data_IF_888184715719
#
_entry.id   IF_888184715719
#
_cell.length_a   1.000
_cell.length_b   1.000
_cell.length_c   1.000
_cell.angle_alpha   90.00
_cell.angle_beta   90.00
_cell.angle_gamma   90.00
#
_symmetry.space_group_name_H-M   'P 1'
#
loop_
_entity.id
_entity.type
_entity.pdbx_description
1 polymer ?
#
# COMPACT_ATOMS: atom_id res chain seq x y z
N UNK A 1 -14.01 9.68 1.05
CA UNK A 1 -12.56 10.22 0.88
C UNK A 1 -12.53 11.78 0.39
N UNK A 2 -11.47 12.58 1.33
CA UNK A 2 -12.08 13.79 0.78
C UNK A 2 -10.52 14.42 0.55
N UNK A 3 -10.12 15.52 0.58
CA UNK A 3 -9.16 16.37 0.44
C UNK A 3 -9.50 17.86 1.16
N UNK A 4 -8.09 18.29 1.44
CA UNK A 4 -8.02 19.27 1.56
C UNK A 4 -7.90 20.32 0.79
N UNK A 5 -8.37 21.72 1.15
CA UNK A 5 -8.14 22.70 -0.26
C UNK A 5 -8.17 24.07 0.92
N UNK A 6 -6.88 24.25 0.32
CA UNK A 6 -6.28 25.75 1.41
C UNK A 6 -6.73 25.49 2.62
N UNK A 7 -6.25 24.55 3.27
CA UNK A 7 -6.71 23.92 4.75
C UNK A 7 -8.03 23.37 4.91
N UNK A 8 -8.52 23.67 4.34
CA UNK A 8 -10.70 23.29 4.45
C UNK A 8 -10.42 21.80 4.14
N UNK A 9 -10.81 21.38 4.74
CA UNK A 9 -11.31 20.05 4.45
C UNK A 9 -12.84 20.15 3.59
N UNK A 10 -12.59 19.33 2.54
CA UNK A 10 -13.97 18.90 1.57
C UNK A 10 -13.75 17.24 1.73
N UNK A 11 -15.47 16.64 1.46
CA UNK A 11 -15.47 15.43 1.10
C UNK A 11 -15.88 15.27 0.13
N UNK A 12 -15.11 15.85 -0.81
CA UNK A 12 -14.90 15.44 -2.72
C UNK A 12 -14.71 14.05 -3.49
N UNK A 13 -15.23 13.14 -3.84
CA UNK A 13 -14.86 11.85 -4.42
C UNK A 13 -13.89 12.48 -5.93
N UNK A 14 -13.14 11.18 -6.69
CA UNK A 14 -12.72 11.64 -7.55
C UNK A 14 -13.39 11.98 -9.10
N UNK A 15 -13.06 12.54 -9.71
CA UNK A 15 -13.71 13.36 -10.76
C UNK A 15 -13.63 12.74 -11.96
N UNK A 16 -14.52 11.76 -12.45
CA UNK A 16 -14.70 10.68 -13.14
C UNK A 16 -15.17 11.10 -14.51
N UNK A 17 -16.14 12.17 -14.66
CA UNK A 17 -16.63 12.84 -15.13
C UNK A 17 -16.17 13.71 -16.06
N UNK A 18 -15.05 14.23 -15.88
CA UNK A 18 -14.47 14.95 -16.94
C UNK A 18 -13.15 13.98 -18.08
N UNK A 19 -13.19 12.66 -17.12
CA UNK A 19 -12.09 12.08 -18.05
C UNK A 19 -12.83 10.31 -18.57
N UNK A 20 -14.11 10.95 -18.96
CA UNK A 20 -14.78 9.78 -19.75
C UNK A 20 -14.99 8.51 -19.09
N UNK A 21 -15.16 8.80 -17.56
CA UNK A 21 -15.19 7.17 -16.29
C UNK A 21 -14.02 6.87 -16.10
N UNK A 22 -12.99 7.10 -16.56
CA UNK A 22 -11.94 6.99 -15.86
C UNK A 22 -11.04 7.25 -14.88
N UNK A 23 -11.45 6.52 -13.89
CA UNK A 23 -10.08 6.90 -12.06
C UNK A 23 -8.58 7.47 -12.53
N UNK A 24 -8.46 8.83 -11.94
CA UNK A 24 -6.93 9.09 -11.81
C UNK A 24 -6.63 9.61 -10.52
N UNK A 25 -5.53 8.50 -10.24
CA UNK A 25 -5.25 9.46 -8.92
C UNK A 25 -4.28 10.39 -8.99
N UNK A 26 -4.39 11.04 -7.60
CA UNK A 26 -3.36 12.04 -7.61
C UNK A 26 -1.94 11.99 -6.95
N UNK A 27 -0.96 12.69 -7.64
CA UNK A 27 0.50 12.65 -6.80
C UNK A 27 0.57 12.43 -5.51
N UNK A 28 1.68 11.96 -4.45
CA UNK A 28 1.98 12.49 -3.28
C UNK A 28 2.31 13.88 -3.41
N UNK A 29 2.27 14.63 -2.46
CA UNK A 29 2.80 15.71 -2.15
C UNK A 29 3.84 16.52 -1.55
N UNK A 30 4.22 15.19 -0.11
CA UNK A 30 5.11 15.13 0.40
C UNK A 30 5.88 13.74 0.11
N UNK A 31 7.74 14.67 -0.32
CA UNK A 31 8.73 13.49 -0.89
C UNK A 31 9.61 13.71 -0.43
N UNK A 32 10.21 14.18 0.72
CA UNK A 32 11.24 14.43 1.73
C UNK A 32 11.95 12.80 1.81
N UNK A 33 13.01 12.73 2.06
CA UNK A 33 13.78 11.71 2.19
C UNK A 33 14.24 11.61 3.61
N UNK A 34 14.06 10.53 4.09
CA UNK A 34 14.77 10.26 5.75
C UNK A 34 16.01 9.27 5.06
N UNK A 35 17.16 9.54 5.48
CA UNK A 35 18.87 9.22 5.05
C UNK A 35 19.41 8.89 6.43
N UNK A 36 19.99 8.08 5.77
CA UNK A 36 21.32 7.39 7.66
C UNK A 36 21.55 8.67 8.15
N UNK A 37 22.01 9.76 7.08
CA UNK A 37 22.61 11.28 8.02
C UNK A 37 21.90 12.47 7.70
N UNK A 38 20.73 12.28 6.90
CA UNK A 38 20.13 13.51 6.97
C UNK A 38 20.70 14.39 5.29
N UNK A 39 21.34 13.60 4.91
CA UNK A 39 21.43 14.49 3.45
C UNK A 39 19.86 14.12 2.87
N UNK A 40 19.75 15.25 1.34
CA UNK A 40 18.76 14.71 0.55
C UNK A 40 18.63 13.75 -0.23
N UNK A 41 17.62 13.29 -0.50
CA UNK A 41 17.29 12.20 -1.11
C UNK A 41 17.29 12.18 -2.35
N UNK A 42 16.45 11.55 -3.56
CA UNK A 42 16.26 11.48 -4.85
C UNK A 42 15.00 12.86 -4.97
N UNK A 43 14.14 13.40 -4.03
CA UNK A 43 13.58 14.28 -4.18
C UNK A 43 13.79 14.74 -2.86
N UNK A 44 13.06 16.05 -2.78
CA UNK A 44 12.67 16.91 -2.05
C UNK A 44 14.04 17.61 -0.99
N UNK A 45 14.00 17.65 0.34
CA UNK A 45 14.83 18.34 1.00
C UNK A 45 15.15 17.59 1.85
N UNK A 46 16.79 17.53 2.56
CA UNK A 46 17.36 17.27 3.41
C UNK A 46 16.97 17.60 4.88
N UNK A 47 17.71 17.31 6.09
CA UNK A 47 17.33 17.23 7.14
C UNK A 47 17.02 15.82 7.96
N UNK A 48 16.31 14.93 7.74
CA UNK A 48 15.48 13.65 8.16
C UNK A 48 16.25 12.71 8.34
N UNK A 49 17.98 12.85 9.57
CA UNK A 49 18.62 11.45 9.10
C UNK A 49 18.16 10.48 10.60
N UNK A 50 18.02 9.87 9.94
CA UNK A 50 17.96 8.48 10.38
C UNK A 50 17.93 8.99 12.53
N UNK A 51 17.26 8.62 13.18
CA UNK A 51 17.18 8.72 14.63
C UNK A 51 16.15 7.93 15.31
N UNK A 52 16.71 7.27 16.28
CA UNK A 52 16.36 6.50 17.09
C UNK A 52 15.28 7.74 17.99
N UNK A 53 13.71 6.89 17.90
CA UNK A 53 12.44 7.65 18.53
C UNK A 53 12.15 8.98 17.92
N UNK A 54 12.64 9.23 16.88
CA UNK A 54 12.43 10.03 15.83
C UNK A 54 10.94 10.31 15.25
N UNK A 55 10.74 9.16 14.27
CA UNK A 55 9.75 8.65 13.31
C UNK A 55 8.66 7.99 13.86
N UNK A 56 7.47 8.28 13.29
CA UNK A 56 6.23 7.07 13.50
C UNK A 56 5.71 7.36 12.55
N UNK A 57 5.08 6.06 11.67
CA UNK A 57 3.85 5.72 10.80
C UNK A 57 2.97 5.62 11.26
N UNK A 58 2.21 6.42 10.60
CA UNK A 58 0.16 6.42 10.34
C UNK A 58 0.12 5.31 8.62
N UNK A 59 -0.21 4.48 9.10
CA UNK A 59 -1.55 3.57 8.37
C UNK A 59 -2.58 3.33 8.58
N UNK A 60 -3.42 3.13 7.24
CA UNK A 60 -5.07 1.73 7.65
C UNK A 60 -4.07 0.28 7.01
N UNK A 61 -4.41 -0.43 8.06
CA UNK A 61 -4.42 -2.27 7.52
C UNK A 61 -4.92 -2.23 6.24
N UNK A 62 -6.09 -1.91 5.87
CA UNK A 62 -6.94 -2.30 4.61
C UNK A 62 -5.86 -1.30 3.36
N UNK A 63 -4.82 -0.55 3.80
CA UNK A 63 -4.70 0.29 2.48
C UNK A 63 -3.64 -0.45 1.43
N UNK A 64 -2.83 -0.63 0.44
CA UNK A 64 -2.38 -1.66 -0.08
C UNK A 64 -1.19 -0.87 -0.08
N UNK A 65 -1.02 0.47 -0.45
CA UNK A 65 0.39 1.67 0.00
C UNK A 65 1.08 1.30 1.08
N UNK A 66 0.29 1.55 2.04
CA UNK A 66 0.45 1.55 3.79
C UNK A 66 0.84 0.10 3.88
N UNK A 67 0.61 -0.91 3.58
CA UNK A 67 0.92 -2.17 3.78
C UNK A 67 2.61 -2.71 3.12
N UNK A 68 2.79 -1.96 1.93
CA UNK A 68 4.19 -2.28 1.58
C UNK A 68 5.16 -1.74 3.24
N UNK A 69 4.67 -0.39 3.38
CA UNK A 69 5.53 -0.03 4.46
C UNK A 69 5.93 -1.09 5.75
N UNK A 70 4.19 -1.45 6.25
CA UNK A 70 4.37 -2.58 7.04
C UNK A 70 5.03 -3.52 7.14
N UNK A 71 5.61 -4.20 5.70
CA UNK A 71 6.17 -5.57 5.27
C UNK A 71 7.51 -5.18 4.99
N UNK A 72 7.96 -4.01 4.90
CA UNK A 72 9.59 -3.50 4.78
C UNK A 72 10.04 -3.40 6.72
N UNK A 73 9.09 -2.61 6.93
CA UNK A 73 9.41 -2.15 8.55
C UNK A 73 9.28 -4.11 9.35
N UNK A 74 8.88 -4.49 8.91
CA UNK A 74 9.06 -6.32 9.75
C UNK A 74 10.31 -6.96 9.04
N UNK A 75 10.47 -6.66 7.57
CA UNK A 75 11.30 -7.53 7.24
C UNK A 75 13.24 -6.98 7.74
N UNK A 76 13.22 -5.31 7.90
CA UNK A 76 14.00 -5.17 8.50
C UNK A 76 14.16 -5.04 10.13
N UNK A 77 13.28 -5.26 10.48
CA UNK A 77 12.73 -5.28 11.88
C UNK A 77 13.20 -3.69 13.00
N UNK A 78 12.42 -2.55 12.40
CA UNK A 78 12.22 -1.83 12.53
C UNK A 78 10.70 -1.37 13.40
N UNK A 79 10.28 -2.21 14.25
CA UNK A 79 8.95 -2.08 14.91
C UNK A 79 9.62 -1.20 15.99
N UNK A 80 10.95 -1.39 16.61
CA UNK A 80 11.16 -0.40 17.94
C UNK A 80 11.72 0.69 17.79
N UNK A 81 12.38 1.22 16.24
CA UNK A 81 12.96 2.08 15.97
C UNK A 81 11.74 3.31 14.90
N UNK A 82 10.46 2.88 14.21
CA UNK A 82 9.23 3.25 13.84
C UNK A 82 7.91 2.53 14.74
N UNK A 83 7.39 3.43 15.69
CA UNK A 83 5.94 2.84 16.11
C UNK A 83 4.77 3.59 15.03
N UNK A 84 3.73 3.08 15.12
CA UNK A 84 2.78 2.96 14.37
C UNK A 84 1.60 3.23 14.80
N UNK A 85 0.81 4.53 14.63
CA UNK A 85 -0.82 4.47 14.61
C UNK A 85 -1.32 3.82 13.41
N UNK A 86 -2.45 3.23 13.44
CA UNK A 86 -3.26 2.46 12.68
C UNK A 86 -4.76 3.38 12.66
N UNK A 87 -4.97 3.87 11.53
CA UNK A 87 -6.84 4.11 11.29
C UNK A 87 -7.90 3.29 11.34
N UNK A 88 -9.20 4.05 11.84
CA UNK A 88 -10.09 3.15 11.78
C UNK A 88 -10.66 2.31 10.40
N UNK A 89 -10.81 0.96 9.71
CA UNK A 89 -10.91 0.89 8.81
C UNK A 89 -12.07 1.70 7.94
N UNK A 90 -13.12 2.01 8.36
CA UNK A 90 -14.25 2.97 7.85
C UNK A 90 -13.84 4.58 7.63
N UNK A 91 -13.54 4.38 6.31
CA UNK A 91 -13.74 5.67 5.20
C UNK A 91 -14.60 6.31 5.48
N UNK A 92 -15.23 7.58 5.92
CA UNK A 92 -16.33 8.00 5.32
C UNK A 92 -16.56 9.71 4.88
N UNK A 93 -16.97 10.63 5.59
CA UNK A 93 -17.10 11.72 5.20
C UNK A 93 -16.39 12.83 5.82
N UNK A 94 -15.51 12.08 7.00
CA UNK A 94 -14.71 12.72 7.52
C UNK A 94 -13.04 12.37 6.84
N UNK A 95 -13.47 11.61 6.05
CA UNK A 95 -12.16 10.14 5.32
C UNK A 95 -11.30 9.00 6.55
N UNK A 96 -10.14 9.60 6.78
CA UNK A 96 -9.41 8.57 7.95
C UNK A 96 -9.55 9.16 8.76
N UNK A 97 -10.43 7.81 9.68
CA UNK A 97 -10.56 8.81 11.11
C UNK A 97 -9.77 8.19 12.59
N UNK A 98 -9.14 8.16 13.48
CA UNK A 98 -8.76 7.86 14.07
C UNK A 98 -9.40 7.05 15.61
N UNK A 99 -10.67 6.93 15.23
CA UNK A 99 -11.72 6.37 16.67
C UNK A 99 -10.81 4.68 16.41
N UNK A 100 -10.60 4.24 17.35
CA UNK A 100 -10.28 3.03 18.24
C UNK A 100 -11.37 1.84 18.57
N UNK A 101 -12.53 2.26 18.13
CA UNK A 101 -13.87 1.65 18.51
C UNK A 101 -13.76 -0.08 17.40
N UNK A 102 -13.06 0.21 16.38
CA UNK A 102 -12.94 -1.22 15.54
C UNK A 102 -11.39 -2.01 15.82
N UNK A 103 -11.37 -3.07 15.97
CA UNK A 103 -10.00 -3.91 16.51
C UNK A 103 -8.86 -3.52 15.64
N UNK A 104 -7.68 -3.15 16.27
CA UNK A 104 -6.48 -3.09 15.58
C UNK A 104 -6.54 -1.48 15.42
N UNK A 105 -7.48 -1.09 15.51
CA UNK A 105 -7.37 0.58 15.23
C UNK A 105 -6.74 1.31 16.60
N UNK A 106 -5.51 2.00 16.60
CA UNK A 106 -5.18 2.21 17.65
C UNK A 106 -5.14 3.66 18.10
N UNK A 107 -5.80 4.51 16.87
CA UNK A 107 -5.75 5.95 17.50
C UNK A 107 -4.55 6.73 16.90
N UNK A 108 -4.40 8.28 17.42
CA UNK A 108 -3.27 8.68 17.43
C UNK A 108 -2.83 8.96 18.93
N UNK A 109 -1.63 8.34 18.72
CA UNK A 109 -1.25 7.83 19.98
C UNK A 109 -0.01 9.14 20.08
N UNK A 110 0.32 9.89 19.23
CA UNK A 110 1.13 11.28 19.41
C UNK A 110 0.41 12.37 19.57
N UNK A 111 -0.65 12.44 19.02
CA UNK A 111 -1.33 14.31 19.46
C UNK A 111 -2.91 13.95 19.84
N UNK A 112 -3.49 12.73 19.73
CA UNK A 112 -4.95 13.00 19.80
C UNK A 112 -5.50 13.46 18.88
N UNK A 113 -5.54 13.29 17.92
CA UNK A 113 -6.35 13.98 16.59
C UNK A 113 -7.67 12.94 16.54
N UNK A 114 -8.63 13.91 16.13
CA UNK A 114 -9.85 12.66 15.05
C UNK A 114 -10.02 12.22 14.08
N UNK A 115 -8.77 12.45 13.51
CA UNK A 115 -8.55 12.95 12.02
C UNK A 115 -7.61 12.80 11.82
N UNK A 116 -7.27 12.15 10.31
CA UNK A 116 -6.01 12.33 9.51
C UNK A 116 -6.04 13.17 9.12
N UNK A 117 -6.77 14.33 8.59
CA UNK A 117 -6.30 15.62 7.65
C UNK A 117 -5.75 16.35 8.80
N UNK A 118 -6.04 16.42 10.28
CA UNK A 118 -5.34 17.32 10.86
C UNK A 118 -3.71 17.26 11.50
N UNK A 119 -3.58 15.92 11.32
CA UNK A 119 -2.00 15.98 10.81
C UNK A 119 -1.55 16.30 9.32
N UNK A 120 -2.16 16.43 8.36
CA UNK A 120 -1.84 16.98 7.13
C UNK A 120 -1.72 18.69 7.18
N UNK A 121 -2.66 18.98 8.30
CA UNK A 121 -3.07 20.68 8.91
C UNK A 121 -1.66 21.28 9.73
N UNK A 122 -1.17 20.32 10.25
CA UNK A 122 -0.18 20.61 11.44
C UNK A 122 1.27 20.57 10.55
N UNK A 123 1.29 19.72 9.40
CA UNK A 123 2.47 19.81 8.88
C UNK A 123 2.54 21.33 7.87
N UNK A 124 1.52 21.42 7.02
CA UNK A 124 1.10 22.50 6.44
C UNK A 124 -0.30 22.78 6.74
N UNK A 125 -0.66 24.11 7.28
CA UNK A 125 -1.91 24.48 7.59
C UNK A 125 -2.38 25.06 6.48
N UNK A 126 -2.30 25.64 5.26
CA UNK A 126 -2.48 25.59 3.88
C UNK A 126 -2.54 24.32 2.67
N UNK A 127 -2.61 22.94 3.41
CA UNK A 127 -2.31 22.21 2.61
C UNK A 127 -3.48 22.10 1.41
N UNK A 128 -3.20 21.68 0.21
CA UNK A 128 -4.07 21.20 -0.81
C UNK A 128 -3.63 20.14 -1.09
N UNK A 129 -4.81 19.32 -1.24
CA UNK A 129 -4.35 17.90 -1.59
C UNK A 129 -5.40 16.73 -1.25
N UNK A 130 -4.93 15.56 -1.69
CA UNK A 130 -5.68 14.14 -0.84
C UNK A 130 -4.98 14.04 0.55
N UNK A 131 -5.86 13.61 1.42
CA UNK A 131 -4.97 12.88 2.71
C UNK A 131 -4.95 11.71 2.84
N UNK A 132 -4.06 10.62 2.89
CA UNK A 132 -4.22 9.79 2.33
C UNK A 132 -2.95 8.66 3.06
N UNK A 133 -2.68 7.49 3.11
CA UNK A 133 -1.92 6.51 3.77
C UNK A 133 -0.57 5.86 3.26
N UNK A 134 0.09 5.22 3.03
CA UNK A 134 0.92 5.74 4.62
C UNK A 134 1.04 7.45 4.40
N UNK A 135 1.87 8.12 6.09
CA UNK A 135 2.47 9.12 6.51
C UNK A 135 3.75 8.54 7.37
N UNK A 136 4.84 9.37 6.47
CA UNK A 136 6.20 8.88 7.96
C UNK A 136 5.81 10.11 8.07
N UNK A 137 6.04 10.11 9.55
CA UNK A 137 6.35 11.87 10.39
C UNK A 137 7.63 12.26 10.88
N UNK A 138 7.86 13.30 10.92
CA UNK A 138 9.16 13.39 11.89
C UNK A 138 8.73 14.31 12.81
N UNK A 139 8.80 13.64 14.27
CA UNK A 139 8.47 13.96 15.93
C UNK A 139 9.08 15.53 16.05
N UNK A 140 10.59 15.20 15.59
CA UNK A 140 11.51 16.57 16.00
C UNK A 140 10.67 17.57 15.34
N UNK A 141 10.73 17.53 13.38
CA UNK A 141 10.66 18.95 13.01
C UNK A 141 8.98 19.35 12.70
N UNK A 142 7.86 18.30 13.66
CA UNK A 142 6.22 18.09 13.56
C UNK A 142 5.96 18.81 11.43
N UNK A 143 6.50 17.52 10.87
CA UNK A 143 5.73 17.44 9.72
C UNK A 143 5.93 16.19 9.15
N UNK A 144 5.54 15.99 7.78
CA UNK A 144 4.96 14.73 7.05
C UNK A 144 6.62 14.68 6.17
N UNK A 145 7.34 14.04 6.26
CA UNK A 145 8.49 13.33 5.83
C UNK A 145 8.29 12.82 4.28
N UNK A 146 7.39 11.74 4.04
CA UNK A 146 6.51 11.48 2.61
C UNK A 146 5.28 10.47 2.93
N UNK A 147 4.73 10.60 1.86
CA UNK A 147 3.35 9.85 1.47
C UNK A 147 3.51 8.51 0.59
N UNK A 148 4.75 8.94 0.01
CA UNK A 148 4.81 7.73 -0.48
C UNK A 148 5.53 7.06 -0.67
N UNK A 149 4.56 5.67 -0.62
CA UNK A 149 5.19 4.59 -0.32
C UNK A 149 6.19 3.51 -0.65
N UNK A 150 6.26 4.13 -2.26
CA UNK A 150 7.04 3.40 -2.91
C UNK A 150 8.34 3.96 -2.54
N UNK A 151 8.47 5.09 -1.92
CA UNK A 151 9.87 6.02 -1.46
C UNK A 151 10.28 5.32 -0.13
N UNK A 152 8.86 5.18 0.59
CA UNK A 152 8.98 5.01 2.33
C UNK A 152 9.88 3.58 2.34
N UNK A 153 9.40 2.38 1.37
CA UNK A 153 9.75 1.45 1.50
C UNK A 153 11.49 1.37 1.25
N UNK A 154 12.03 2.56 0.26
CA UNK A 154 13.31 2.59 0.32
C UNK A 154 13.97 3.14 1.41
N UNK A 155 13.31 4.36 1.93
CA UNK A 155 14.15 4.74 3.20
C UNK A 155 13.88 3.95 4.34
N UNK A 156 13.31 2.90 4.30
CA UNK A 156 13.57 1.86 5.42
C UNK A 156 14.62 0.72 5.09
N UNK A 157 14.79 0.55 3.86
CA UNK A 157 15.44 -0.46 3.34
C UNK A 157 16.94 -0.07 3.99
N UNK A 158 17.86 1.04 4.40
CA UNK A 158 18.89 1.50 4.09
C UNK A 158 19.52 2.27 5.34
N UNK A 159 17.99 3.35 5.62
CA UNK A 159 18.77 4.27 6.50
C UNK A 159 18.77 3.88 7.74
N UNK A 160 17.99 3.03 8.45
CA UNK A 160 18.31 2.34 10.17
C UNK A 160 19.22 1.01 10.18
N UNK A 161 20.31 1.08 8.79
CA UNK A 161 21.35 -0.35 9.49
C UNK A 161 22.20 0.14 10.55
N UNK A 162 23.02 1.53 10.37
CA UNK A 162 23.56 2.00 11.79
C UNK A 162 22.62 1.73 12.90
N UNK A 163 21.58 1.76 12.82
CA UNK A 163 20.72 1.70 13.93
C UNK A 163 20.01 0.15 14.47
N UNK A 164 20.79 -0.79 14.16
CA UNK A 164 20.39 -2.01 14.50
C UNK A 164 19.48 -2.60 13.70
N UNK A 165 19.05 -2.22 12.02
CA UNK A 165 18.05 -3.00 11.00
C UNK A 165 18.99 -4.19 11.07
N UNK A 166 17.77 -5.11 10.42
CA UNK A 166 17.99 -6.50 9.99
C UNK A 166 18.80 -6.37 8.61
N UNK A 167 19.70 -7.31 8.31
CA UNK A 167 20.26 -7.01 7.29
C UNK A 167 19.46 -7.62 6.11
N UNK A 168 19.69 -7.11 5.21
CA UNK A 168 18.89 -7.49 3.74
C UNK A 168 18.64 -6.13 2.58
N UNK A 169 18.46 -6.32 1.45
CA UNK A 169 18.38 -5.20 0.79
C UNK A 169 17.90 -5.64 -0.26
N UNK A 170 16.23 -4.64 0.05
CA UNK A 170 15.45 -5.14 -1.09
C UNK A 170 15.19 -4.27 -2.41
N UNK A 171 16.53 -3.15 -2.77
CA UNK A 171 16.42 -2.41 -3.90
C UNK A 171 17.94 -2.67 -4.13
N UNK A 172 18.64 -3.76 -4.45
CA UNK A 172 20.11 -3.90 -4.36
C UNK A 172 20.78 -3.37 -6.05
N UNK A 173 21.59 -2.59 -6.10
CA UNK A 173 21.87 -2.14 -7.00
C UNK A 173 22.17 -2.81 -8.47
N UNK A 174 22.39 -3.89 -8.64
CA UNK A 174 22.67 -4.55 -10.08
C UNK A 174 21.15 -4.91 -10.08
N UNK A 175 19.91 -5.03 -9.56
CA UNK A 175 18.99 -5.61 -9.92
C UNK A 175 17.47 -4.29 -9.83
N UNK A 176 18.57 -2.91 -9.52
CA UNK A 176 17.40 -1.72 -10.24
C UNK A 176 17.07 -1.55 -11.44
N UNK A 177 17.52 -1.18 -12.57
CA UNK A 177 16.89 -1.34 -13.37
C UNK A 177 15.77 -2.24 -14.02
N UNK A 178 15.92 -3.55 -13.30
CA UNK A 178 14.72 -4.45 -13.71
C UNK A 178 13.85 -4.36 -12.80
N UNK A 179 14.26 -4.03 -11.32
CA UNK A 179 13.30 -3.54 -10.49
C UNK A 179 12.29 -2.30 -10.91
N UNK A 180 12.56 -1.42 -11.24
CA UNK A 180 12.36 -0.04 -11.77
C UNK A 180 11.09 -0.07 -12.81
N UNK A 181 11.77 -1.21 -13.88
CA UNK A 181 10.75 -1.87 -14.76
C UNK A 181 9.78 -2.54 -14.88
N UNK A 182 9.84 -3.57 -13.76
CA UNK A 182 8.84 -4.05 -13.12
C UNK A 182 8.04 -3.79 -12.65
N UNK A 183 8.57 -2.44 -11.78
CA UNK A 183 7.51 -1.56 -10.67
C UNK A 183 6.48 -0.78 -11.88
N UNK A 184 7.04 0.09 -12.72
CA UNK A 184 6.24 0.77 -13.78
C UNK A 184 4.87 0.26 -14.16
N UNK A 185 5.04 -0.99 -14.97
CA UNK A 185 4.33 -1.31 -15.69
C UNK A 185 2.90 -2.38 -14.28
N UNK A 186 3.51 -2.37 -13.85
CA UNK A 186 2.94 -3.66 -12.32
C UNK A 186 2.03 -2.44 -11.92
N UNK A 187 2.71 -1.26 -11.66
CA UNK A 187 1.97 0.03 -10.87
C UNK A 187 0.84 0.25 -11.78
N UNK A 188 1.10 0.65 -12.83
CA UNK A 188 -0.25 1.33 -13.69
C UNK A 188 -1.10 0.34 -14.41
N UNK A 189 -0.84 -0.98 -14.65
CA UNK A 189 -1.86 -2.38 -15.10
C UNK A 189 -2.58 -2.92 -13.45
N UNK A 190 -1.42 -3.35 -12.71
CA UNK A 190 -1.87 -3.73 -11.60
C UNK A 190 -2.60 -3.06 -10.91
N UNK A 191 -1.47 -2.69 -9.49
CA UNK A 191 -1.73 -2.30 -8.47
C UNK A 191 -2.64 -0.55 -8.43
N UNK A 192 -2.68 -0.02 -9.15
CA UNK A 192 -3.61 1.30 -9.26
C UNK A 192 -4.79 0.61 -10.80
N UNK A 193 -4.38 -0.66 -12.04
CA UNK A 193 -5.19 -1.15 -12.29
C UNK A 193 -6.43 -1.79 -12.03
N UNK A 194 -6.66 -2.41 -10.97
CA UNK A 194 -7.57 -2.94 -10.00
C UNK A 194 -8.79 -1.59 -9.59
N UNK A 195 -7.82 -0.71 -9.40
CA UNK A 195 -8.68 1.21 -8.94
C UNK A 195 -8.74 1.62 -10.21
N UNK A 196 -8.78 1.22 -11.09
CA UNK A 196 -9.28 2.07 -12.74
C UNK A 196 -10.49 1.38 -12.51
N UNK A 197 -10.76 -0.33 -12.67
CA UNK A 197 -11.54 -1.21 -12.75
C UNK A 197 -12.49 -0.94 -11.57
N UNK A 198 -12.11 -0.57 -10.92
CA UNK A 198 -12.91 -0.79 -9.76
C UNK A 198 -13.76 0.54 -9.29
N UNK A 199 -13.50 2.10 -10.06
CA UNK A 199 -13.71 3.06 -10.02
C UNK A 199 -14.59 3.80 -11.70
N UNK A 200 -14.52 2.39 -12.48
CA UNK A 200 -14.73 3.36 -13.51
C UNK A 200 -16.37 3.18 -13.55
N UNK A 201 -16.85 4.27 -13.71
CA UNK A 201 -18.04 4.78 -14.11
C UNK A 201 -18.67 5.23 -15.95
N UNK A 202 -17.75 4.34 -16.66
CA UNK A 202 -18.54 4.07 -18.17
C UNK A 202 -17.76 2.55 -18.32
N UNK A 203 -18.20 1.98 -19.18
CA UNK A 203 -18.20 0.29 -19.79
C UNK A 203 -16.66 0.50 -20.52
N UNK A 204 -16.55 1.23 -20.90
CA UNK A 204 -15.34 1.23 -21.96
C UNK A 204 -14.33 1.68 -20.79
N UNK A 205 -13.85 2.13 -20.12
CA UNK A 205 -13.18 2.73 -18.98
C UNK A 205 -12.68 1.42 -18.26
N UNK A 206 -13.53 0.88 -17.58
CA UNK A 206 -13.78 -0.37 -17.31
C UNK A 206 -13.21 -1.43 -17.75
N UNK A 207 -13.54 -1.73 -19.27
CA UNK A 207 -13.20 -2.70 -19.71
C UNK A 207 -11.68 -2.47 -20.58
N UNK A 208 -11.30 -1.32 -20.75
CA UNK A 208 -9.77 -1.23 -20.77
C UNK A 208 -8.99 -0.94 -20.03
N UNK A 209 -9.44 -1.33 -18.51
CA UNK A 209 -8.88 -1.54 -16.83
C UNK A 209 -8.51 -2.96 -16.92
N UNK A 210 -10.01 -3.67 -16.61
CA UNK A 210 -9.88 -4.61 -16.45
C UNK A 210 -8.90 -6.10 -17.60
N UNK A 211 -9.38 -4.97 -18.58
CA UNK A 211 -7.91 -6.50 -19.33
C UNK A 211 -6.74 -6.23 -19.63
N UNK A 212 -6.68 -4.85 -18.98
CA UNK A 212 -5.01 -4.51 -18.75
C UNK A 212 -4.34 -5.23 -17.71
N UNK A 213 -5.47 -5.88 -16.48
CA UNK A 213 -5.32 -6.29 -14.92
C UNK A 213 -5.00 -7.51 -15.85
N UNK A 214 -5.78 -8.38 -16.29
CA UNK A 214 -5.83 -9.91 -16.80
C UNK A 214 -4.57 -10.13 -17.49
N UNK A 215 -4.19 -8.87 -18.64
CA UNK A 215 -2.93 -9.59 -19.56
C UNK A 215 -1.75 -9.63 -18.42
N UNK A 216 -1.67 -8.56 -17.66
CA UNK A 216 -0.24 -8.87 -16.52
C UNK A 216 -0.65 -9.39 -15.72
N UNK A 217 -1.80 -9.86 -15.31
CA UNK A 217 -1.36 -11.42 -14.12
C UNK A 217 -1.03 -12.43 -15.00
N UNK A 218 -1.45 -12.41 -16.36
CA UNK A 218 -1.00 -13.68 -17.58
C UNK A 218 0.51 -13.60 -17.74
N UNK A 219 0.85 -12.57 -17.82
CA UNK A 219 2.44 -12.44 -18.20
C UNK A 219 3.22 -12.24 -16.48
N UNK A 220 2.55 -12.12 -15.39
CA UNK A 220 3.03 -12.65 -13.98
C UNK A 220 2.90 -13.91 -13.57
N UNK A 221 1.93 -14.83 -13.77
CA UNK A 221 2.15 -16.12 -13.96
C UNK A 221 3.18 -16.58 -14.67
N UNK A 222 3.70 -16.08 -15.85
CA UNK A 222 4.69 -16.95 -16.75
C UNK A 222 5.62 -16.36 -16.22
N UNK A 223 6.27 -15.34 -15.48
CA UNK A 223 7.93 -14.80 -14.97
C UNK A 223 7.77 -15.73 -13.80
N UNK A 224 6.66 -15.89 -12.83
CA UNK A 224 6.58 -16.74 -11.68
C UNK A 224 6.58 -18.38 -11.76
N UNK A 225 6.44 -18.49 -13.05
CA UNK A 225 6.66 -20.22 -13.73
C UNK A 225 8.35 -20.53 -13.91
N UNK A 226 8.82 -19.11 -13.95
CA UNK A 226 10.54 -19.81 -14.45
C UNK A 226 10.92 -19.48 -13.29
N UNK A 227 10.86 -18.40 -11.95
CA UNK A 227 11.64 -17.56 -11.09
C UNK A 227 11.22 -17.87 -9.72
N UNK A 228 11.49 -17.83 -8.89
CA UNK A 228 10.58 -17.69 -7.46
C UNK A 228 9.87 -16.25 -6.90
N UNK A 229 11.45 -15.66 -7.59
CA UNK A 229 10.51 -14.07 -7.64
C UNK A 229 10.42 -13.57 -8.72
N UNK A 230 10.09 -12.13 -8.71
CA UNK A 230 9.87 -11.32 -10.60
C UNK A 230 11.05 -10.82 -10.75
N UNK A 231 12.15 -10.89 -9.94
CA UNK A 231 13.34 -10.57 -10.21
C UNK A 231 14.90 -12.04 -10.59
N UNK A 232 14.02 -13.01 -9.97
CA UNK A 232 14.79 -14.25 -9.79
C UNK A 232 14.53 -15.07 -8.40
N UNK A 233 15.76 -15.40 -8.17
CA UNK A 233 15.70 -16.12 -6.66
C UNK A 233 15.66 -15.46 -5.07
N UNK A 234 15.76 -14.21 -5.32
CA UNK A 234 15.35 -12.85 -4.40
C UNK A 234 14.92 -12.26 -4.29
N UNK A 235 13.82 -11.61 -3.24
CA UNK A 235 12.95 -10.98 -2.89
C UNK A 235 13.51 -9.89 -2.79
N UNK A 236 12.55 -9.02 -3.27
CA UNK A 236 12.96 -7.17 -3.72
C UNK A 236 11.77 -6.36 -3.87
N UNK A 237 12.31 -5.15 -3.89
CA UNK A 237 10.53 -4.15 -3.58
C UNK A 237 9.59 -4.28 -4.71
N UNK A 238 9.84 -5.04 -6.01
CA UNK A 238 8.72 -5.45 -6.95
C UNK A 238 7.86 -6.50 -6.61
N UNK A 239 8.45 -7.77 -5.88
CA UNK A 239 7.44 -8.55 -4.94
C UNK A 239 6.72 -8.02 -4.24
N UNK A 240 7.12 -6.92 -3.20
CA UNK A 240 6.60 -6.76 -2.09
C UNK A 240 5.50 -5.82 -2.51
N UNK A 241 5.81 -5.10 -3.72
CA UNK A 241 4.59 -3.88 -4.26
C UNK A 241 3.32 -4.72 -4.88
N UNK A 242 3.90 -5.47 -6.18
CA UNK A 242 2.90 -6.62 -6.24
C UNK A 242 1.72 -7.55 -5.17
N UNK A 243 2.72 -8.20 -4.39
CA UNK A 243 1.84 -8.75 -3.37
C UNK A 243 0.91 -8.27 -2.44
N UNK A 244 0.82 -7.09 -1.94
CA UNK A 244 0.49 -6.15 -1.62
C UNK A 244 -0.94 -6.32 -2.24
N UNK A 245 -1.19 -5.95 -3.47
CA UNK A 245 -2.83 -6.00 -4.43
C UNK A 245 -3.23 -7.54 -4.79
N UNK A 246 -2.09 -8.78 -4.52
CA UNK A 246 -2.49 -9.84 -4.24
C UNK A 246 -3.57 -10.04 -3.65
N UNK A 247 -3.13 -10.12 -2.42
CA UNK A 247 -3.34 -10.72 -0.87
C UNK A 247 -4.92 -9.68 -0.73
N UNK A 248 -5.16 -8.67 -1.43
CA UNK A 248 -6.21 -8.22 -1.55
C UNK A 248 -7.62 -8.81 -2.77
N UNK A 249 -6.73 -9.21 -3.73
CA UNK A 249 -7.72 -9.61 -4.77
C UNK A 249 -8.82 -10.62 -4.96
N UNK A 250 -8.49 -11.35 -4.12
CA UNK A 250 -9.67 -12.55 -4.41
C UNK A 250 -11.04 -12.15 -3.04
N UNK A 251 -10.56 -12.12 -2.27
CA UNK A 251 -11.59 -11.70 -0.62
C UNK A 251 -12.23 -9.79 -1.19
N UNK A 252 -11.40 -9.06 -2.26
CA UNK A 252 -12.19 -7.86 -2.13
C UNK A 252 -11.89 -7.61 -3.83
N UNK A 253 -11.33 -7.77 -4.49
CA UNK A 253 -11.06 -7.21 -6.14
C UNK A 253 -12.10 -8.06 -6.91
N UNK A 254 -12.31 -8.96 -6.24
CA UNK A 254 -13.09 -10.06 -7.71
C UNK A 254 -14.74 -8.97 -7.60
N UNK A 255 -15.03 -9.60 -6.57
CA UNK A 255 -16.29 -8.87 -5.75
C UNK A 255 -16.45 -7.89 -6.26
N UNK A 256 -15.76 -6.77 -5.53
CA UNK A 256 -16.27 -5.33 -5.34
C UNK A 256 -15.50 -4.52 -6.33
N UNK A 257 -14.65 -5.12 -6.98
CA UNK A 257 -13.90 -4.20 -8.13
C UNK A 257 -14.36 -4.66 -9.66
N UNK A 258 -15.10 -5.89 -9.51
CA UNK A 258 -15.74 -6.65 -10.87
C UNK A 258 -13.80 -6.99 -11.07
N UNK A 259 -13.07 -7.38 -10.55
CA UNK A 259 -12.03 -8.02 -11.48
C UNK A 259 -11.89 -9.71 -11.36
N UNK A 260 -13.17 -9.73 -12.00
CA UNK A 260 -13.56 -11.36 -11.80
C UNK A 260 -13.78 -12.58 -12.79
N UNK A 261 -13.03 -12.11 -13.70
CA UNK A 261 -12.40 -13.29 -14.85
C UNK A 261 -11.68 -14.80 -14.39
N UNK A 262 -11.04 -14.12 -13.62
CA UNK A 262 -10.18 -15.25 -12.71
C UNK A 262 -10.05 -14.68 -11.64
N UNK A 263 -9.83 -15.68 -10.55
CA UNK A 263 -8.70 -15.46 -8.91
C UNK A 263 -7.32 -15.80 -9.04
N UNK A 264 -6.98 -15.20 -8.04
CA UNK A 264 -5.60 -15.12 -7.74
C UNK A 264 -5.39 -17.24 -7.63
N UNK A 265 -6.43 -17.59 -6.51
CA UNK A 265 -6.10 -18.92 -6.38
C UNK A 265 -6.27 -19.83 -7.74
N UNK A 266 -6.70 -19.25 -9.16
CA UNK A 266 -7.33 -19.72 -10.25
C UNK A 266 -5.60 -19.69 -11.19
N UNK A 267 -4.31 -19.37 -10.48
CA UNK A 267 -3.39 -19.39 -10.96
C UNK A 267 -2.42 -20.26 -10.50
N UNK A 268 -1.59 -21.10 -10.92
CA UNK A 268 -0.66 -21.96 -10.01
C UNK A 268 0.14 -21.12 -9.11
N UNK A 269 1.44 -20.40 -10.23
CA UNK A 269 2.31 -19.49 -9.87
C UNK A 269 1.83 -18.31 -8.97
N UNK A 270 1.20 -17.16 -9.27
CA UNK A 270 0.71 -16.62 -8.65
C UNK A 270 0.47 -16.78 -7.41
N UNK A 271 -0.36 -18.21 -7.41
CA UNK A 271 -1.01 -18.20 -6.33
C UNK A 271 -0.28 -18.91 -5.02
N UNK A 272 0.45 -19.64 -5.81
CA UNK A 272 2.08 -20.01 -4.97
C UNK A 272 3.45 -19.26 -4.54
N UNK A 273 3.21 -17.99 -5.49
CA UNK A 273 4.05 -17.16 -5.10
C UNK A 273 3.78 -16.16 -4.01
N UNK A 274 1.91 -16.18 -3.97
CA UNK A 274 1.08 -15.34 -2.62
C UNK A 274 1.55 -15.56 -1.47
N UNK A 275 0.92 -17.22 -1.40
CA UNK A 275 1.57 -18.36 -0.29
C UNK A 275 3.13 -18.42 0.43
N UNK A 276 4.26 -18.07 -0.61
CA UNK A 276 5.56 -18.29 -0.65
C UNK A 276 5.76 -16.78 0.40
N UNK A 277 5.06 -15.76 -0.18
CA UNK A 277 5.34 -14.44 0.56
C UNK A 277 4.55 -14.29 2.29
N UNK A 278 3.11 -14.71 2.23
CA UNK A 278 2.57 -15.17 3.10
C UNK A 278 3.22 -15.72 4.26
N UNK A 279 3.99 -16.80 4.26
CA UNK A 279 4.63 -17.66 5.30
C UNK A 279 5.84 -17.23 5.45
N UNK A 280 6.59 -16.42 4.81
CA UNK A 280 7.66 -15.92 5.53
C UNK A 280 7.44 -15.07 6.97
N UNK A 281 8.29 -15.16 7.59
CA UNK A 281 7.86 -14.80 8.92
C UNK A 281 7.69 -13.62 9.27
N UNK A 282 6.69 -13.38 9.85
CA UNK A 282 5.96 -11.91 10.44
C UNK A 282 5.19 -11.34 9.17
N UNK A 283 5.57 -11.51 8.00
CA UNK A 283 4.32 -11.24 6.93
C UNK A 283 2.96 -11.58 7.27
N UNK A 284 2.72 -12.78 7.39
CA UNK A 284 1.10 -12.83 7.44
C UNK A 284 0.59 -11.90 9.31
N UNK A 285 1.45 -11.37 9.94
CA UNK A 285 0.97 -10.52 11.04
C UNK A 285 0.89 -9.28 10.62
N UNK A 286 1.29 -8.80 9.58
CA UNK A 286 0.79 -7.77 8.59
C UNK A 286 -0.51 -7.53 7.76
N UNK A 287 -1.24 -8.98 8.04
CA UNK A 287 -2.37 -8.86 7.07
C UNK A 287 -3.61 -9.20 8.11
N UNK A 288 -4.58 -7.77 7.82
CA UNK A 288 -6.05 -8.01 8.96
C UNK A 288 -6.71 -7.86 7.48
N UNK A 289 -7.49 -9.03 7.41
CA UNK A 289 -8.58 -9.16 6.73
C UNK A 289 -9.87 -8.35 7.02
N UNK A 290 -9.93 -8.34 7.73
CA UNK A 290 -11.59 -7.54 8.86
C UNK A 290 -11.51 -6.23 8.70
N UNK A 291 -10.15 -5.31 8.60
CA UNK A 291 -9.86 -4.02 8.28
C UNK A 291 -9.95 -4.05 6.95
N UNK A 292 -9.48 -5.09 5.95
CA UNK A 292 -9.25 -4.83 4.30
C UNK A 292 -10.75 -4.97 3.98
N UNK A 293 -11.63 -5.91 4.52
CA UNK A 293 -13.29 -6.07 3.80
C UNK A 293 -13.89 -4.84 4.66
N UNK A 294 -13.59 -4.42 5.41
CA UNK A 294 -14.35 -3.06 6.02
C UNK A 294 -14.47 -2.00 5.17
N UNK A 295 -13.40 -1.93 5.28
CA UNK A 295 -13.10 -0.64 4.72
C UNK A 295 -13.55 -1.27 3.06
N UNK A 296 -13.33 -1.50 2.26
CA UNK A 296 -13.29 -1.80 0.97
C UNK A 296 -14.87 -1.95 0.71
N UNK A 297 -15.88 -2.77 1.65
CA UNK A 297 -17.00 -2.97 1.02
C UNK A 297 -18.00 -1.79 1.94
N UNK A 298 -17.14 -1.22 3.36
CA UNK A 298 -18.67 -0.54 3.97
C UNK A 298 -18.16 1.40 3.58
N UNK A 299 -17.06 1.38 3.10
CA UNK A 299 -16.65 2.92 2.63
C UNK A 299 -16.97 3.27 1.44
N UNK A 300 -16.84 2.03 0.13
CA UNK A 300 -17.18 3.05 -0.92
C UNK A 300 -18.72 2.83 -1.35
N UNK A 301 -19.26 4.02 -0.85
CA UNK A 301 -20.96 3.93 -1.09
C UNK A 301 -21.23 4.16 -2.24
N UNK A 302 -20.43 4.18 -3.58
CA UNK A 302 -20.97 4.31 -4.83
C UNK A 302 -20.90 3.35 -5.83
N UNK A 303 -20.29 2.21 -5.10
CA UNK A 303 -19.59 0.84 -5.85
C UNK A 303 -20.93 -0.33 -4.71
N UNK A 304 -20.89 -0.16 -3.49
CA UNK A 304 -21.23 -0.72 -2.75
C UNK A 304 -22.43 0.38 -1.70
N UNK A 305 -23.55 0.52 -1.57
CA UNK A 305 -24.57 1.62 -1.42
C UNK A 305 -24.59 1.01 0.47
N UNK A 306 -25.50 -0.33 0.13
CA UNK A 306 -26.05 -1.25 0.83
C UNK A 306 -24.93 -1.48 2.29
N UNK A 307 -23.34 -1.25 1.92
CA UNK A 307 -22.11 -1.43 3.00
C UNK A 307 -22.45 -3.37 3.43
N UNK A 308 -22.83 -4.35 2.70
CA UNK A 308 -22.76 -5.92 2.73
C UNK A 308 -21.42 -5.96 2.51
N UNK A 309 -20.99 -6.72 3.39
CA UNK A 309 -19.60 -7.54 3.24
C UNK A 309 -19.96 -8.77 2.62
N UNK A 310 -18.89 -9.04 1.59
CA UNK A 310 -19.21 -10.39 0.81
C UNK A 310 -18.80 -11.55 1.44
N UNK A 311 -19.32 -12.46 1.24
CA UNK A 311 -18.64 -13.53 2.15
C UNK A 311 -17.60 -14.20 1.71
N UNK A 312 -16.85 -13.97 0.21
CA UNK A 312 -15.97 -14.40 -0.24
C UNK A 312 -15.78 -13.96 -1.58
N UNK A 313 -14.59 -14.60 -2.30
CA UNK A 313 -13.73 -16.06 -2.88
C UNK A 313 -12.64 -15.13 -1.45
N UNK A 314 -12.50 -16.47 -0.66
CA UNK A 314 -11.40 -16.86 0.08
C UNK A 314 -10.26 -17.49 0.16
N UNK A 315 -9.10 -17.34 -0.05
CA UNK A 315 -7.80 -18.03 -0.26
C UNK A 315 -7.25 -18.40 0.82
N UNK A 316 -6.91 -19.87 0.60
CA UNK A 316 -6.35 -20.63 2.11
C UNK A 316 -4.85 -20.23 2.11
N UNK A 317 -4.09 -19.35 2.49
CA UNK A 317 -2.55 -19.09 2.56
C UNK A 317 -1.63 -19.92 3.45
N UNK A 318 -1.75 -20.80 4.25
CA UNK A 318 -1.54 -21.69 4.96
C UNK A 318 -0.82 -22.59 4.48
N UNK A 319 -2.16 -23.42 3.36
CA UNK A 319 -1.25 -24.61 2.32
C UNK A 319 0.03 -24.11 1.96
N UNK A 320 0.53 -25.38 1.69
CA UNK A 320 2.33 -25.46 1.15
C UNK A 320 2.54 -24.55 0.06
N UNK A 321 3.08 -23.89 -0.34
CA UNK A 321 3.30 -22.92 -1.35
C UNK A 321 4.20 -23.65 -2.59
N UNK A 322 5.06 -25.05 -1.86
CA UNK A 322 5.90 -25.57 -2.95
C UNK A 322 6.66 -24.81 -3.75
N UNK A 323 6.88 -23.67 -3.67
CA UNK A 323 8.32 -23.07 -4.61
C UNK A 323 9.02 -23.45 -3.72
N UNK A 324 9.98 -23.22 -2.22
CA UNK A 324 10.83 -23.73 -2.50
C UNK A 324 11.27 -25.13 -2.73
N UNK A 325 10.58 -26.32 -2.84
CA UNK A 325 10.87 -27.45 -3.53
C UNK A 325 11.05 -27.31 -4.89
N UNK A 326 10.66 -26.18 -5.90
CA UNK A 326 10.57 -26.16 -7.19
C UNK A 326 12.15 -25.64 -7.30
N UNK A 327 12.41 -24.10 -6.69
CA UNK A 327 13.31 -23.14 -6.67
C UNK A 327 14.65 -23.44 -5.94
N UNK A 328 14.20 -24.12 -4.44
CA UNK A 328 15.73 -24.05 -3.79
C UNK A 328 15.22 -23.21 -2.46
#
# INVERSE_FOLDING_TARGET
MGQLVDGVWQDVWYDTKSTGGRFKRSVSAFRNWLTADGAPGPSGEGGFAAEKDRYHLYVSLACPWAHRTLIVRKLKGLESLIPVSVVNPLMLENGWTFDSDFPAATGDDLYHHDFLYQLYLRADPHYTGRVTVPVLWDKKNQTIVSNESAEIIRMFNTAFDAHGARAGDYYPIELREKIDDLNSWIYDNVNNGVYKAGFATSQEAYDEAVGKVFESLERLEQILGQHRYLTGDRLTEADIRLWTTLVRFDPVYVTHFKCDKHRISDYLNLHGFLRDIYQMPGIADTVDFDHIRTHYFRSHKTINPTGIISIGPWQDLDEPHGRDVRFG
#
